data_IF_721269231022
#
_entry.id   IF_721269231022
#
_cell.length_a   1.000
_cell.length_b   1.000
_cell.length_c   1.000
_cell.angle_alpha   90.00
_cell.angle_beta   90.00
_cell.angle_gamma   90.00
#
_symmetry.space_group_name_H-M   'P 1'
#
loop_
_entity.id
_entity.type
_entity.pdbx_description
1 polymer ?
#
# COMPACT_ATOMS: atom_id res chain seq x y z
N UNK A 1 36.42 -4.08 -57.14
CA UNK A 1 35.30 -3.12 -57.03
C UNK A 1 34.11 -3.26 -56.71
N UNK A 2 33.69 -2.19 -55.69
CA UNK A 2 32.44 -1.42 -55.26
C UNK A 2 30.92 -2.59 -55.59
N UNK A 3 30.01 -2.57 -54.88
CA UNK A 3 29.75 -1.29 -53.31
C UNK A 3 29.04 -2.48 -52.51
N UNK A 4 29.70 -1.82 -51.38
CA UNK A 4 28.93 -1.89 -49.61
C UNK A 4 27.67 -1.44 -49.58
N UNK A 5 26.11 -1.93 -49.60
CA UNK A 5 24.60 -1.26 -48.82
C UNK A 5 24.74 -1.82 -47.79
N UNK A 6 25.45 -0.78 -46.96
CA UNK A 6 24.46 -0.17 -45.50
C UNK A 6 23.57 -0.37 -45.49
N UNK A 7 23.08 -1.22 -44.57
CA UNK A 7 21.37 -1.33 -43.54
C UNK A 7 21.91 -1.11 -42.13
N UNK A 8 21.48 0.02 -41.90
CA UNK A 8 21.37 1.03 -40.94
C UNK A 8 20.33 0.87 -40.24
N UNK A 9 20.08 -0.53 -39.12
CA UNK A 9 18.93 -0.60 -38.71
C UNK A 9 18.90 0.69 -37.78
N UNK A 10 18.00 1.75 -37.87
CA UNK A 10 17.60 2.73 -37.19
C UNK A 10 16.84 2.58 -35.91
N UNK A 11 17.24 1.65 -35.05
CA UNK A 11 16.85 1.40 -33.42
C UNK A 11 16.38 3.14 -32.69
N UNK A 12 15.03 3.38 -33.04
CA UNK A 12 14.45 4.37 -32.48
C UNK A 12 14.04 3.92 -31.22
N UNK A 13 15.19 4.30 -30.27
CA UNK A 13 14.79 3.65 -29.27
C UNK A 13 14.00 5.00 -28.37
N UNK A 14 12.23 4.36 -28.61
CA UNK A 14 11.47 5.28 -27.79
C UNK A 14 11.86 5.39 -26.26
N UNK A 15 12.47 5.60 -25.82
CA UNK A 15 13.26 6.02 -24.52
C UNK A 15 12.02 7.34 -24.26
N UNK A 16 10.77 7.22 -23.81
CA UNK A 16 9.39 8.01 -23.40
C UNK A 16 10.44 7.70 -22.03
N UNK A 17 10.93 8.93 -21.98
CA UNK A 17 11.31 9.51 -20.47
C UNK A 17 10.13 9.01 -19.61
N UNK A 18 10.45 8.37 -18.87
CA UNK A 18 8.89 8.10 -17.42
C UNK A 18 10.07 9.39 -16.50
N UNK A 19 9.80 10.55 -16.44
CA UNK A 19 10.12 11.65 -15.62
C UNK A 19 9.41 11.16 -14.35
N UNK A 20 9.55 10.90 -13.49
CA UNK A 20 8.41 11.02 -12.30
C UNK A 20 7.66 12.07 -11.80
N UNK A 21 6.41 11.69 -12.19
CA UNK A 21 5.59 12.90 -12.40
C UNK A 21 5.04 13.04 -10.45
N UNK A 22 6.07 13.47 -9.97
CA UNK A 22 6.09 13.19 -8.58
C UNK A 22 6.13 15.17 -8.16
N UNK A 23 5.24 15.62 -9.20
CA UNK A 23 5.93 17.19 -8.88
C UNK A 23 4.90 18.27 -9.55
N UNK A 24 3.26 17.45 -10.18
CA UNK A 24 2.67 18.28 -10.96
C UNK A 24 1.38 19.21 -9.98
N UNK A 25 1.16 18.73 -8.74
CA UNK A 25 -0.19 19.37 -8.08
C UNK A 25 -0.15 19.71 -6.84
N UNK A 26 1.02 19.58 -6.14
CA UNK A 26 0.67 20.21 -4.99
C UNK A 26 0.27 21.81 -4.93
N UNK A 27 0.94 22.74 -5.64
CA UNK A 27 0.08 24.05 -5.85
C UNK A 27 -0.63 24.59 -5.92
N UNK A 28 -1.18 23.13 -6.92
CA UNK A 28 -2.94 23.78 -7.55
C UNK A 28 -3.41 22.75 -6.38
N UNK A 29 -3.52 22.02 -5.49
CA UNK A 29 -4.18 21.84 -4.46
C UNK A 29 -4.20 22.52 -3.33
N UNK A 30 -3.20 23.07 -3.08
CA UNK A 30 -2.73 24.52 -1.94
C UNK A 30 -4.27 25.64 -2.70
N UNK A 31 -3.73 25.72 -3.70
CA UNK A 31 -4.69 27.07 -4.25
C UNK A 31 -6.47 26.59 -4.71
N UNK A 32 -6.91 25.54 -4.76
CA UNK A 32 -7.73 24.71 -4.66
C UNK A 32 -8.55 24.87 -3.35
N UNK A 33 -7.46 23.95 -2.70
CA UNK A 33 -8.05 24.08 -0.92
C UNK A 33 -7.90 25.19 -0.14
N UNK A 34 -7.36 26.63 -1.03
CA UNK A 34 -7.35 28.18 0.01
C UNK A 34 -8.74 28.52 -0.62
N UNK A 35 -9.29 28.32 -1.71
CA UNK A 35 -10.88 28.47 -1.83
C UNK A 35 -11.80 27.57 -1.86
N UNK A 36 -11.60 26.37 -1.75
CA UNK A 36 -12.61 24.90 -1.33
C UNK A 36 -12.21 24.32 0.12
N UNK A 37 -12.89 23.46 0.46
CA UNK A 37 -12.54 22.21 1.52
C UNK A 37 -11.89 20.90 0.81
N UNK A 38 -12.70 20.84 -0.24
CA UNK A 38 -11.91 19.43 -1.16
C UNK A 38 -11.33 19.74 -2.10
N UNK A 39 -10.39 18.97 -2.43
CA UNK A 39 -9.59 18.99 -3.90
C UNK A 39 -9.34 17.10 -4.33
N UNK A 40 -9.99 17.08 -5.22
CA UNK A 40 -10.04 15.93 -6.09
C UNK A 40 -8.98 16.20 -7.50
N UNK A 41 -7.65 15.67 -7.60
CA UNK A 41 -7.15 15.19 -8.20
C UNK A 41 -7.59 14.29 -9.78
N UNK A 42 -7.15 14.92 -10.73
CA UNK A 42 -7.52 14.30 -11.81
C UNK A 42 -6.96 13.21 -12.23
N UNK A 43 -7.51 11.86 -11.84
CA UNK A 43 -7.09 10.96 -12.30
C UNK A 43 -7.02 9.92 -10.90
N UNK A 44 -7.53 10.63 -9.85
CA UNK A 44 -7.46 9.87 -8.53
C UNK A 44 -9.05 9.08 -8.69
N UNK A 45 -8.89 7.86 -7.40
CA UNK A 45 -10.17 7.40 -7.60
C UNK A 45 -11.25 8.21 -7.24
N UNK A 46 -12.77 7.74 -8.04
CA UNK A 46 -14.49 8.46 -7.76
C UNK A 46 -14.79 8.39 -6.16
N UNK A 47 -14.80 9.53 -5.87
CA UNK A 47 -15.22 9.56 -4.18
C UNK A 47 -16.71 10.22 -4.59
N UNK A 48 -17.67 10.06 -3.41
CA UNK A 48 -18.99 10.35 -2.91
C UNK A 48 -18.47 11.72 -2.65
N UNK A 49 -18.44 13.21 -3.32
CA UNK A 49 -17.90 14.48 -2.60
C UNK A 49 -18.92 15.21 -1.68
N UNK A 50 -20.76 14.55 -1.73
CA UNK A 50 -21.39 15.20 -1.52
C UNK A 50 -21.03 14.14 0.30
N UNK A 51 -20.65 13.35 0.09
CA UNK A 51 -20.60 12.75 1.55
C UNK A 51 -19.57 13.16 2.53
N UNK A 52 -18.11 13.36 1.26
CA UNK A 52 -16.77 14.20 2.04
C UNK A 52 -17.46 15.93 2.73
N UNK A 53 -18.08 16.34 1.63
CA UNK A 53 -18.18 17.89 2.53
C UNK A 53 -19.56 18.16 3.09
N UNK A 54 -20.27 16.67 3.51
CA UNK A 54 -20.80 16.57 5.05
C UNK A 54 -19.90 15.82 5.75
N UNK A 55 -19.16 15.52 5.97
CA UNK A 55 -17.82 14.89 6.74
C UNK A 55 -17.14 16.24 7.55
N UNK A 56 -16.69 17.49 6.32
CA UNK A 56 -16.28 18.56 6.27
C UNK A 56 -17.00 19.54 7.18
N UNK A 57 -18.41 19.29 6.80
CA UNK A 57 -19.38 20.32 8.04
C UNK A 57 -19.62 19.61 9.13
N UNK A 58 -19.11 18.56 9.77
CA UNK A 58 -18.78 17.92 10.69
C UNK A 58 -18.29 18.30 11.96
N UNK A 59 -16.73 18.21 11.40
CA UNK A 59 -15.69 18.70 11.74
C UNK A 59 -15.56 19.94 11.70
N UNK A 60 -16.29 20.99 10.97
CA UNK A 60 -16.30 22.73 11.50
C UNK A 60 -17.41 22.42 12.57
N UNK A 61 -18.21 21.94 12.73
CA UNK A 61 -19.15 21.35 13.89
C UNK A 61 -18.39 21.77 14.85
N UNK A 62 -17.67 20.93 15.30
CA UNK A 62 -16.30 20.55 15.94
C UNK A 62 -15.40 21.37 16.33
N UNK A 63 -15.65 22.68 15.62
CA UNK A 63 -14.69 23.56 15.60
C UNK A 63 -12.95 23.60 14.84
N UNK A 64 -13.04 22.20 14.24
CA UNK A 64 -12.02 22.19 13.25
C UNK A 64 -12.24 22.64 11.82
N UNK A 65 -11.69 23.53 11.11
CA UNK A 65 -10.80 23.53 9.55
C UNK A 65 -10.74 22.69 9.02
N UNK A 66 -11.40 21.68 8.59
CA UNK A 66 -10.89 20.48 7.69
C UNK A 66 -10.86 20.29 6.55
N UNK A 67 -9.89 20.51 5.61
CA UNK A 67 -9.39 20.34 4.50
C UNK A 67 -8.95 18.98 3.79
N UNK A 68 -9.38 18.37 3.08
CA UNK A 68 -9.45 17.31 2.58
C UNK A 68 -9.10 17.07 1.00
N UNK A 69 -7.57 16.46 0.64
CA UNK A 69 -7.43 16.32 -0.57
C UNK A 69 -7.48 15.47 -1.35
N UNK A 70 -8.25 14.50 -2.01
CA UNK A 70 -8.11 13.37 -2.75
C UNK A 70 -6.84 13.19 -4.03
N UNK A 71 -6.06 12.56 -4.43
CA UNK A 71 -4.31 12.75 -5.16
C UNK A 71 -4.53 11.28 -5.77
N UNK A 72 -3.91 11.36 -6.65
CA UNK A 72 -3.74 10.35 -7.93
C UNK A 72 -2.55 9.68 -7.48
N UNK A 73 -1.40 9.86 -6.65
CA UNK A 73 -0.10 9.18 -6.40
C UNK A 73 0.39 10.34 -5.24
N UNK A 74 1.53 9.31 -4.73
CA UNK A 74 2.14 9.63 -3.45
C UNK A 74 1.72 9.72 -1.90
N UNK A 75 3.31 9.77 -1.82
CA UNK A 75 3.10 10.43 -0.03
C UNK A 75 1.72 10.81 0.71
N UNK A 76 1.30 9.70 1.16
CA UNK A 76 -0.14 11.21 1.68
C UNK A 76 0.30 11.77 3.41
N UNK A 77 1.23 11.31 3.73
CA UNK A 77 2.05 12.18 5.33
C UNK A 77 2.56 13.18 4.92
N UNK A 78 3.36 13.06 3.61
CA UNK A 78 4.82 14.03 3.11
C UNK A 78 3.63 15.26 2.37
N UNK A 79 2.18 14.82 2.08
CA UNK A 79 1.97 15.64 0.97
C UNK A 79 1.09 16.85 2.27
N UNK A 80 0.34 16.22 3.14
CA UNK A 80 -0.64 16.23 4.41
C UNK A 80 0.40 17.17 4.38
N UNK A 81 1.56 17.26 5.23
CA UNK A 81 2.42 18.45 5.95
C UNK A 81 2.91 19.40 4.93
N UNK A 82 3.12 19.37 3.86
CA UNK A 82 3.59 20.34 2.48
C UNK A 82 2.31 20.79 2.29
N UNK A 83 0.79 20.53 2.33
CA UNK A 83 -0.14 21.15 2.03
C UNK A 83 -0.92 21.85 3.24
N UNK A 84 -0.23 21.65 4.40
CA UNK A 84 -0.89 22.10 5.46
C UNK A 84 -0.11 23.46 5.43
N UNK A 85 1.93 23.55 5.25
CA UNK A 85 1.97 24.15 5.83
C UNK A 85 2.11 25.47 4.81
N UNK A 86 1.28 25.20 3.26
CA UNK A 86 1.07 26.18 2.28
C UNK A 86 -0.53 26.49 2.70
N UNK A 87 -0.97 26.35 4.27
CA UNK A 87 -2.61 26.66 4.27
C UNK A 87 -2.36 26.99 5.24
N UNK A 88 -2.57 28.49 5.84
CA UNK A 88 -2.85 29.37 7.14
C UNK A 88 -3.78 28.37 8.21
N UNK A 89 -2.94 27.52 9.17
CA UNK A 89 -4.03 27.40 10.26
C UNK A 89 -5.26 26.18 9.80
N UNK A 90 -4.76 25.23 9.08
CA UNK A 90 -5.50 24.33 8.83
C UNK A 90 -5.52 22.74 9.34
N UNK A 91 -6.33 21.78 9.42
CA UNK A 91 -6.12 20.57 9.45
C UNK A 91 -6.27 19.79 7.98
N UNK A 92 -5.30 19.45 7.75
CA UNK A 92 -4.98 19.06 6.14
C UNK A 92 -5.07 17.54 6.59
N UNK A 93 -6.59 16.27 5.48
CA UNK A 93 -6.14 15.21 5.31
C UNK A 93 -6.03 14.82 4.23
N UNK A 94 -5.33 13.43 3.30
CA UNK A 94 -4.54 13.45 2.27
C UNK A 94 -5.17 12.15 2.38
N UNK A 95 -5.57 11.54 1.18
CA UNK A 95 -5.81 10.41 0.67
C UNK A 95 -4.72 10.22 -0.57
N UNK A 96 -4.37 8.98 -1.06
CA UNK A 96 -3.76 8.63 -2.03
C UNK A 96 -4.00 7.22 -2.56
N UNK A 97 -4.30 6.53 -3.42
CA UNK A 97 -4.73 4.68 -3.58
C UNK A 97 -3.84 3.87 -2.65
N UNK A 98 -2.64 4.27 -1.72
CA UNK A 98 -1.62 3.47 -1.17
C UNK A 98 -2.04 3.79 0.18
N UNK A 99 -1.84 5.11 0.39
CA UNK A 99 -1.99 5.93 1.40
C UNK A 99 -2.63 6.73 1.94
N UNK A 100 -3.08 7.11 3.11
CA UNK A 100 -3.79 8.35 3.71
C UNK A 100 -2.82 8.79 5.08
N UNK A 101 -3.17 10.40 4.98
CA UNK A 101 -2.20 10.96 6.18
C UNK A 101 -2.50 12.32 6.54
N UNK A 102 -2.76 12.72 7.82
CA UNK A 102 -3.16 13.91 7.74
C UNK A 102 -2.28 15.04 8.61
N UNK A 103 -2.47 16.03 8.94
CA UNK A 103 -1.50 17.08 9.32
C UNK A 103 -2.20 18.18 10.18
N UNK A 104 -2.02 18.69 11.40
CA UNK A 104 -2.27 19.91 11.84
C UNK A 104 -1.34 20.87 12.91
N UNK A 105 -1.65 22.26 12.46
CA UNK A 105 -0.97 23.06 13.39
C UNK A 105 -1.88 23.17 14.11
N UNK A 106 -3.07 23.04 14.87
CA UNK A 106 -4.18 23.62 15.40
C UNK A 106 -4.55 22.39 16.68
N UNK A 107 -4.67 21.16 15.96
CA UNK A 107 -4.65 20.31 17.24
C UNK A 107 -3.66 19.48 17.53
N UNK A 108 -3.58 18.85 18.83
CA UNK A 108 -2.68 18.00 19.63
C UNK A 108 -2.38 16.32 18.61
N UNK A 109 -1.48 16.46 18.60
CA UNK A 109 -0.55 15.24 18.07
C UNK A 109 -2.05 13.91 18.66
N UNK A 110 -2.11 14.16 19.59
CA UNK A 110 -2.79 12.67 20.34
C UNK A 110 -4.50 12.56 19.70
N UNK A 111 -4.79 13.91 19.65
CA UNK A 111 -6.07 13.90 18.78
C UNK A 111 -6.21 14.03 17.74
N UNK A 112 -4.64 13.99 16.85
CA UNK A 112 -5.00 13.56 15.48
C UNK A 112 -4.72 12.25 15.23
N UNK A 113 -4.02 11.50 16.10
CA UNK A 113 -3.83 10.10 15.70
C UNK A 113 -4.99 9.24 16.43
N UNK A 114 -6.02 9.62 17.07
CA UNK A 114 -7.15 8.73 17.43
C UNK A 114 -8.06 9.25 16.44
N UNK A 115 -7.95 10.65 15.94
CA UNK A 115 -8.84 10.27 14.84
C UNK A 115 -8.51 9.66 13.68
N UNK A 116 -6.72 9.64 13.14
CA UNK A 116 -6.47 8.27 12.21
C UNK A 116 -6.55 7.18 12.42
N UNK A 117 -6.80 6.91 13.85
CA UNK A 117 -7.19 5.73 14.29
C UNK A 117 -8.71 5.13 13.98
N UNK A 118 -9.56 5.85 13.61
CA UNK A 118 -10.83 6.25 13.40
C UNK A 118 -11.03 5.93 12.12
N UNK A 119 -10.14 6.73 11.08
CA UNK A 119 -10.50 6.61 9.75
C UNK A 119 -9.98 5.26 9.27
N UNK A 120 -8.99 4.54 9.84
CA UNK A 120 -7.96 3.36 9.64
C UNK A 120 -8.84 2.26 9.35
N UNK A 121 -9.90 2.58 10.35
CA UNK A 121 -10.93 1.07 10.49
C UNK A 121 -11.54 1.25 9.46
N UNK A 122 -12.35 2.20 8.84
CA UNK A 122 -13.38 2.20 7.80
C UNK A 122 -12.52 2.40 6.67
N UNK A 123 -11.20 3.00 6.12
CA UNK A 123 -10.57 2.85 5.07
C UNK A 123 -10.03 1.72 4.30
N UNK A 124 -9.92 0.46 5.66
CA UNK A 124 -9.82 -0.94 5.30
C UNK A 124 -10.49 -1.31 3.89
N UNK A 125 -12.00 -0.52 3.88
CA UNK A 125 -12.66 -1.34 2.79
C UNK A 125 -12.43 -0.03 1.59
N UNK A 126 -11.97 0.56 1.13
CA UNK A 126 -11.49 1.51 -0.19
C UNK A 126 -13.00 2.47 -0.11
N UNK A 127 -13.53 2.94 0.93
CA UNK A 127 -14.46 3.92 1.01
C UNK A 127 -13.80 4.94 1.55
N UNK A 128 -13.20 5.91 0.76
CA UNK A 128 -12.77 7.07 1.09
C UNK A 128 -13.90 7.94 1.77
N UNK A 129 -14.72 8.41 1.66
CA UNK A 129 -15.41 9.09 2.13
C UNK A 129 -16.26 8.22 3.41
N UNK A 130 -16.02 7.35 3.44
CA UNK A 130 -16.31 7.01 5.10
C UNK A 130 -15.19 7.34 5.83
N UNK A 131 -13.93 6.94 5.72
CA UNK A 131 -12.67 7.12 5.80
C UNK A 131 -12.83 8.71 6.40
N UNK A 132 -13.34 9.90 5.42
CA UNK A 132 -13.66 11.00 6.36
C UNK A 132 -14.52 11.18 7.33
N UNK A 133 -15.38 10.85 6.93
CA UNK A 133 -16.43 10.72 7.56
C UNK A 133 -15.94 10.26 9.64
N UNK A 134 -15.72 9.31 9.07
CA UNK A 134 -14.98 8.70 10.89
C UNK A 134 -14.13 9.37 11.55
N UNK A 135 -12.74 9.90 10.56
CA UNK A 135 -11.24 10.73 10.90
C UNK A 135 -12.67 12.44 11.25
N UNK A 136 -13.69 13.03 10.90
CA UNK A 136 -14.42 13.73 11.18
C UNK A 136 -15.46 13.81 12.54
N UNK A 137 -15.53 12.15 13.14
CA UNK A 137 -16.78 12.26 14.03
C UNK A 137 -15.03 12.05 15.34
N UNK A 138 -14.31 11.38 14.69
CA UNK A 138 -13.00 11.20 15.85
C UNK A 138 -12.39 12.61 16.35
N UNK A 139 -12.85 13.85 15.53
CA UNK A 139 -12.28 14.90 16.04
C UNK A 139 -13.04 15.62 17.41
N UNK A 140 -14.51 14.89 17.36
CA UNK A 140 -15.07 15.56 18.35
C UNK A 140 -14.58 15.69 19.86
N UNK A 141 -14.29 17.31 20.65
CA UNK A 141 -14.05 16.97 21.80
C UNK A 141 -14.69 16.76 23.07
N UNK A 142 -15.65 16.22 22.44
CA UNK A 142 -16.27 15.47 23.54
C UNK A 142 -16.32 14.02 23.72
N UNK A 143 -15.28 13.63 22.64
CA UNK A 143 -15.19 11.75 22.74
C UNK A 143 -13.67 11.77 24.02
N UNK A 144 -13.37 12.76 24.39
CA UNK A 144 -11.99 13.16 25.00
C UNK A 144 -12.18 12.29 26.59
N UNK A 145 -12.88 11.61 26.66
CA UNK A 145 -12.97 11.42 28.40
C UNK A 145 -13.47 9.51 28.29
N UNK A 146 -12.34 8.42 28.41
CA UNK A 146 -12.36 7.49 28.71
C UNK A 146 -13.45 6.65 29.63
N UNK A 147 -14.37 6.79 28.94
CA UNK A 147 -15.59 6.02 29.75
C UNK A 147 -16.47 5.39 28.76
N UNK A 148 -16.66 4.07 29.21
CA UNK A 148 -17.72 3.49 28.72
C UNK A 148 -19.34 4.23 29.25
N UNK A 149 -19.63 5.38 28.25
CA UNK A 149 -21.15 6.05 28.78
C UNK A 149 -22.52 5.13 27.96
N UNK A 150 -22.87 4.16 28.78
CA UNK A 150 -24.14 4.10 28.20
C UNK A 150 -25.34 4.88 28.65
N UNK A 151 -25.43 6.04 27.55
CA UNK A 151 -26.14 7.02 27.85
C UNK A 151 -26.51 8.01 26.78
N UNK A 152 -26.42 7.87 25.42
CA UNK A 152 -27.70 8.65 24.17
C UNK A 152 -28.19 7.54 23.13
N UNK A 153 -29.26 6.70 23.97
CA UNK A 153 -29.83 5.98 23.00
C UNK A 153 -30.94 6.22 22.37
N UNK A 154 -30.95 7.77 22.04
CA UNK A 154 -32.41 8.52 21.34
C UNK A 154 -32.53 9.17 19.80
N UNK A 155 -31.12 9.55 19.54
CA UNK A 155 -30.91 10.14 17.70
C UNK A 155 -30.77 8.90 17.06
N UNK A 156 -29.90 7.72 17.12
CA UNK A 156 -29.14 6.55 16.34
C UNK A 156 -30.47 5.65 15.66
N UNK A 157 -31.54 5.68 16.40
CA UNK A 157 -32.60 4.54 15.53
C UNK A 157 -33.24 4.85 14.58
N UNK A 158 -33.24 5.75 13.46
CA UNK A 158 -33.58 5.33 12.26
C UNK A 158 -32.10 4.84 11.72
N UNK A 159 -30.99 5.51 11.46
CA UNK A 159 -30.10 5.09 11.30
C UNK A 159 -29.52 3.69 11.32
N UNK A 160 -29.70 3.15 12.96
CA UNK A 160 -29.20 2.11 13.33
C UNK A 160 -29.80 0.92 13.04
N UNK A 161 -31.27 0.59 12.15
CA UNK A 161 -31.84 -0.35 11.98
C UNK A 161 -31.44 -1.04 10.34
N UNK A 162 -30.76 -0.10 9.95
CA UNK A 162 -30.18 -0.73 8.73
C UNK A 162 -29.01 -1.09 8.65
N UNK A 163 -28.26 -0.67 9.94
CA UNK A 163 -26.92 -1.16 10.13
C UNK A 163 -27.21 -2.39 11.03
N UNK A 164 -27.86 -2.86 11.72
CA UNK A 164 -27.86 -3.47 12.94
C UNK A 164 -28.64 -5.30 11.91
N UNK A 165 -29.02 -5.08 11.06
CA UNK A 165 -29.89 -6.24 9.58
C UNK A 165 -28.66 -6.51 9.44
N UNK A 166 -27.57 -5.99 8.89
CA UNK A 166 -26.13 -6.67 8.42
C UNK A 166 -25.27 -6.86 9.02
N UNK A 167 -24.87 -5.91 10.31
CA UNK A 167 -23.49 -5.81 11.19
C UNK A 167 -23.66 -6.90 12.32
N UNK A 168 -24.86 -7.97 12.50
CA UNK A 168 -24.66 -8.76 13.34
C UNK A 168 -24.27 -10.22 12.68
N UNK A 169 -23.92 -10.59 11.91
CA UNK A 169 -23.42 -11.21 10.78
C UNK A 169 -21.97 -11.61 10.72
N UNK A 170 -21.23 -9.87 10.83
CA UNK A 170 -19.90 -9.67 10.04
C UNK A 170 -18.67 -9.83 11.14
N UNK A 171 -19.45 -9.54 12.80
CA UNK A 171 -18.33 -9.72 13.71
C UNK A 171 -18.02 -11.11 13.69
N UNK A 172 -18.80 -12.30 13.67
CA UNK A 172 -18.56 -13.50 13.40
C UNK A 172 -17.84 -13.86 12.48
N UNK A 173 -17.17 -13.11 11.55
CA UNK A 173 -16.45 -13.88 10.58
C UNK A 173 -15.03 -12.79 11.29
N UNK A 174 -15.13 -11.65 11.54
CA UNK A 174 -14.10 -10.89 11.76
C UNK A 174 -12.62 -11.56 12.63
N UNK A 175 -12.91 -12.37 14.17
CA UNK A 175 -12.40 -13.39 14.78
C UNK A 175 -12.06 -14.14 13.70
N UNK A 176 -12.35 -14.67 12.94
CA UNK A 176 -11.56 -15.74 11.94
C UNK A 176 -10.62 -15.62 11.38
N UNK A 177 -11.27 -13.82 10.34
CA UNK A 177 -9.93 -13.30 9.63
C UNK A 177 -8.69 -13.07 10.91
N UNK A 178 -8.94 -12.36 11.60
CA UNK A 178 -7.46 -11.73 12.48
C UNK A 178 -6.66 -12.88 12.63
N UNK A 179 -7.05 -13.96 12.82
CA UNK A 179 -5.73 -15.27 13.10
C UNK A 179 -5.73 -15.49 11.20
N UNK A 180 -6.50 -15.53 10.34
CA UNK A 180 -5.75 -15.97 8.89
C UNK A 180 -4.92 -15.00 8.38
N UNK A 181 -4.70 -13.63 8.65
CA UNK A 181 -4.08 -12.80 8.48
C UNK A 181 -3.06 -12.78 9.13
N UNK A 182 -2.74 -13.22 11.06
CA UNK A 182 -1.32 -13.02 11.35
C UNK A 182 -0.80 -14.22 11.04
N UNK A 183 -1.50 -15.31 10.58
CA UNK A 183 -0.54 -16.61 9.77
C UNK A 183 -0.20 -16.23 8.83
N UNK A 184 -1.08 -15.68 7.61
CA UNK A 184 0.24 -15.63 6.36
C UNK A 184 1.08 -14.39 6.42
N UNK A 185 0.79 -13.46 7.61
CA UNK A 185 2.31 -12.68 7.73
C UNK A 185 3.41 -13.40 7.86
N UNK A 186 3.12 -14.12 9.26
CA UNK A 186 3.93 -14.93 9.48
C UNK A 186 4.71 -15.98 8.68
N UNK A 187 3.73 -16.30 7.69
CA UNK A 187 3.94 -17.18 6.29
C UNK A 187 4.45 -16.83 5.45
N UNK A 188 4.52 -15.54 5.13
CA UNK A 188 5.37 -14.47 4.69
C UNK A 188 6.74 -14.10 4.95
N UNK A 189 6.57 -13.67 5.56
CA UNK A 189 8.34 -13.43 6.31
C UNK A 189 8.74 -14.55 6.72
N UNK A 190 8.30 -15.86 7.14
CA UNK A 190 9.59 -17.39 7.50
C UNK A 190 9.71 -17.50 5.66
N UNK A 191 9.06 -17.29 4.71
CA UNK A 191 9.37 -17.24 2.74
C UNK A 191 10.71 -16.33 2.97
N UNK A 192 10.41 -15.11 3.31
CA UNK A 192 11.25 -14.11 2.80
C UNK A 192 12.69 -14.24 3.83
N UNK A 193 12.80 -14.68 5.05
CA UNK A 193 13.87 -15.40 5.29
C UNK A 193 14.84 -16.71 4.51
N UNK A 194 14.21 -17.70 4.26
CA UNK A 194 14.02 -18.37 3.34
C UNK A 194 14.80 -18.00 1.68
N UNK A 195 14.30 -16.93 1.46
CA UNK A 195 14.49 -16.00 0.01
C UNK A 195 15.77 -15.53 0.27
N UNK A 196 15.92 -14.76 1.44
CA UNK A 196 17.42 -14.48 1.25
C UNK A 196 18.24 -15.22 1.99
N UNK A 197 18.32 -16.76 2.36
CA UNK A 197 19.19 -17.60 2.49
C UNK A 197 19.15 -18.41 1.12
N UNK A 198 18.06 -18.42 0.19
CA UNK A 198 18.39 -19.04 -1.04
C UNK A 198 18.98 -17.69 -2.15
N UNK A 199 19.60 -16.75 -2.18
CA UNK A 199 19.68 -15.37 -2.28
C UNK A 199 21.66 -15.44 -2.60
N UNK A 200 21.91 -16.10 -1.18
CA UNK A 200 22.93 -16.08 -0.76
C UNK A 200 23.92 -17.17 -1.31
N UNK A 201 23.15 -18.29 -1.31
CA UNK A 201 23.46 -19.60 -2.35
C UNK A 201 23.69 -19.45 -3.65
N UNK A 202 22.87 -18.80 -4.17
CA UNK A 202 22.85 -18.28 -6.10
C UNK A 202 24.08 -17.64 -5.98
N UNK A 203 24.30 -16.81 -5.33
CA UNK A 203 25.79 -16.27 -4.99
C UNK A 203 26.92 -16.78 -5.45
N UNK A 204 26.99 -18.01 -3.94
CA UNK A 204 27.98 -18.75 -3.77
C UNK A 204 28.34 -19.71 -4.96
N UNK A 205 27.18 -20.13 -5.68
CA UNK A 205 27.21 -20.91 -6.78
C UNK A 205 27.80 -20.40 -8.24
N UNK A 206 27.45 -18.81 -8.19
CA UNK A 206 27.98 -18.14 -9.06
C UNK A 206 29.61 -18.47 -9.80
N UNK A 207 30.63 -18.18 -8.96
CA UNK A 207 31.93 -18.27 -9.91
C UNK A 207 31.91 -19.49 -9.97
N UNK A 208 31.87 -20.93 -8.99
CA UNK A 208 32.27 -22.32 -9.45
C UNK A 208 31.18 -22.92 -10.63
N UNK A 209 30.06 -22.16 -10.94
CA UNK A 209 29.25 -22.90 -12.47
C UNK A 209 30.11 -22.40 -13.29
N UNK A 210 30.72 -20.82 -13.29
CA UNK A 210 31.27 -20.73 -14.42
C UNK A 210 32.59 -20.98 -14.80
N UNK A 211 33.53 -21.17 -13.68
CA UNK A 211 34.45 -22.37 -13.16
C UNK A 211 34.66 -23.32 -13.96
N UNK A 212 33.42 -24.47 -14.12
CA UNK A 212 33.09 -25.69 -14.12
C UNK A 212 32.86 -25.90 -15.92
N UNK A 213 33.08 -24.68 -16.39
CA UNK A 213 32.26 -24.63 -17.96
C UNK A 213 31.57 -25.93 -18.62
N UNK A 214 30.65 -25.91 -17.90
CA UNK A 214 29.58 -27.13 -17.95
C UNK A 214 28.16 -26.37 -18.17
N UNK A 215 28.09 -26.24 -20.25
CA UNK A 215 26.70 -26.03 -19.97
C UNK A 215 25.50 -26.40 -19.40
N UNK A 216 25.44 -27.95 -19.21
CA UNK A 216 24.21 -28.43 -18.28
C UNK A 216 24.19 -27.54 -17.06
N UNK A 217 25.19 -27.67 -16.45
CA UNK A 217 25.21 -26.80 -15.22
C UNK A 217 24.96 -25.09 -14.78
N UNK A 218 25.42 -24.11 -15.74
CA UNK A 218 25.24 -23.30 -16.55
C UNK A 218 23.58 -23.15 -16.57
N UNK A 219 23.17 -24.50 -17.50
CA UNK A 219 21.47 -24.08 -17.68
C UNK A 219 20.66 -23.91 -16.33
N UNK A 220 21.06 -24.79 -15.29
CA UNK A 220 20.22 -25.47 -14.00
C UNK A 220 20.58 -24.31 -13.73
N UNK A 221 21.64 -23.65 -13.18
CA UNK A 221 21.42 -22.03 -12.51
C UNK A 221 21.08 -21.11 -13.28
N UNK A 222 21.44 -20.59 -14.48
CA UNK A 222 20.14 -19.49 -15.16
C UNK A 222 18.01 -20.27 -14.60
N UNK A 223 18.43 -21.47 -15.08
CA UNK A 223 16.47 -22.11 -14.47
C UNK A 223 16.06 -21.97 -13.14
N UNK A 224 17.05 -21.79 -12.21
CA UNK A 224 16.98 -21.53 -10.59
C UNK A 224 16.77 -20.50 -10.50
N UNK A 225 17.73 -19.46 -10.80
CA UNK A 225 17.85 -17.79 -10.83
C UNK A 225 16.17 -17.50 -11.19
N UNK A 226 15.56 -17.93 -12.36
CA UNK A 226 14.85 -17.62 -12.86
C UNK A 226 13.63 -18.10 -11.86
N UNK A 227 13.45 -19.11 -11.27
CA UNK A 227 12.45 -19.45 -10.25
C UNK A 227 12.78 -18.52 -8.82
N UNK A 228 13.89 -18.18 -9.05
CA UNK A 228 13.88 -17.75 -7.52
C UNK A 228 13.41 -16.34 -7.63
N UNK A 229 13.58 -15.23 -8.93
CA UNK A 229 13.15 -13.96 -8.84
C UNK A 229 11.59 -14.34 -9.01
N UNK A 230 11.45 -14.98 -10.08
CA UNK A 230 9.34 -15.35 -10.31
C UNK A 230 9.04 -15.38 -8.42
N UNK A 231 9.24 -16.36 -7.95
CA UNK A 231 8.73 -16.39 -6.31
C UNK A 231 9.33 -15.53 -5.08
N UNK A 232 10.08 -14.41 -6.03
CA UNK A 232 10.54 -13.17 -4.97
C UNK A 232 9.09 -11.87 -5.21
N UNK A 233 8.99 -12.04 -6.28
CA UNK A 233 8.12 -10.97 -6.94
C UNK A 233 6.32 -11.68 -6.46
N UNK A 234 6.44 -13.17 -6.18
CA UNK A 234 5.13 -13.87 -6.11
C UNK A 234 4.83 -13.59 -4.32
N UNK A 235 5.68 -13.54 -3.67
CA UNK A 235 6.00 -13.07 -2.58
C UNK A 235 5.06 -12.05 -2.02
N UNK A 236 5.54 -11.32 -2.65
CA UNK A 236 5.07 -9.84 -2.52
C UNK A 236 3.91 -9.51 -2.80
N UNK A 237 3.11 -10.17 -3.88
CA UNK A 237 2.22 -10.09 -4.45
C UNK A 237 0.89 -11.05 -3.90
N UNK A 238 1.58 -11.98 -3.16
CA UNK A 238 0.63 -13.19 -2.48
C UNK A 238 -0.59 -12.53 -1.63
N UNK A 239 -1.75 -12.59 -1.78
CA UNK A 239 -3.09 -12.52 -0.65
C UNK A 239 -3.43 -13.47 -0.10
N UNK A 240 -3.50 -14.54 -0.22
CA UNK A 240 -3.86 -15.93 -0.01
C UNK A 240 -2.93 -16.46 0.54
N UNK A 241 -3.15 -17.82 1.29
CA UNK A 241 -2.12 -18.47 2.03
C UNK A 241 -2.09 -19.80 0.55
N UNK A 242 -2.72 -19.85 -0.45
CA UNK A 242 -2.86 -20.69 -1.21
C UNK A 242 -1.42 -20.26 -2.48
N UNK A 243 -1.61 -18.76 -2.40
CA UNK A 243 -0.68 -18.25 -3.38
C UNK A 243 0.58 -18.83 -2.76
N UNK A 244 0.73 -18.97 -1.30
CA UNK A 244 2.25 -18.82 -0.50
C UNK A 244 2.77 -19.96 -0.32
N UNK A 245 1.71 -20.79 -0.66
CA UNK A 245 2.05 -22.45 -0.60
C UNK A 245 2.59 -22.99 -2.06
N UNK A 246 2.30 -22.49 -3.08
CA UNK A 246 2.49 -21.88 -4.48
C UNK A 246 3.69 -21.60 -4.33
N UNK A 247 4.30 -20.53 -3.79
CA UNK A 247 5.80 -19.56 -3.71
C UNK A 247 6.78 -20.41 -2.97
N UNK A 248 6.21 -21.43 -2.19
CA UNK A 248 7.01 -22.38 -0.98
C UNK A 248 7.28 -23.48 -1.97
N UNK A 249 6.62 -23.96 -3.14
CA UNK A 249 7.01 -25.56 -4.13
C UNK A 249 7.73 -24.70 -4.54
N UNK A 250 7.74 -22.93 -5.41
CA UNK A 250 9.04 -22.86 -6.21
C UNK A 250 9.96 -22.61 -5.95
N UNK A 251 10.15 -22.10 -4.10
CA UNK A 251 11.51 -22.10 -3.63
C UNK A 251 11.82 -23.27 -3.26
N UNK A 252 11.06 -24.39 -3.00
CA UNK A 252 11.87 -25.62 -2.71
C UNK A 252 12.42 -26.40 -4.28
N UNK A 253 11.47 -25.84 -5.16
CA UNK A 253 12.22 -26.31 -6.60
C UNK A 253 13.32 -26.00 -6.93
N UNK A 254 13.58 -24.52 -6.91
CA UNK A 254 14.81 -23.52 -6.98
C UNK A 254 15.87 -24.00 -5.85
N UNK A 255 15.41 -24.00 -4.75
CA UNK A 255 16.47 -25.03 -4.15
C UNK A 255 17.17 -26.84 -4.33
N UNK A 256 16.17 -26.95 -4.90
CA UNK A 256 16.46 -28.77 -5.50
C UNK A 256 17.58 -28.35 -6.63
N UNK A 257 17.44 -27.46 -6.97
CA UNK A 257 18.20 -27.07 -8.62
C UNK A 257 19.63 -27.04 -7.97
N UNK A 258 19.61 -25.96 -7.19
CA UNK A 258 20.99 -25.29 -6.49
C UNK A 258 21.66 -26.73 -5.80
N UNK A 259 21.06 -27.49 -4.93
CA UNK A 259 21.50 -28.52 -4.75
C UNK A 259 21.94 -29.59 -5.59
N UNK A 260 21.11 -29.67 -6.95
CA UNK A 260 22.06 -30.70 -7.86
C UNK A 260 23.45 -29.80 -8.41
N UNK A 261 23.20 -28.88 -8.61
CA UNK A 261 24.40 -27.61 -9.07
C UNK A 261 25.36 -28.46 -8.54
N UNK A 262 25.17 -28.37 -7.20
CA UNK A 262 26.30 -28.48 -6.19
C UNK A 262 26.89 -29.73 -6.06
N UNK A 263 26.27 -30.81 -5.83
CA UNK A 263 26.45 -32.18 -6.47
C UNK A 263 27.05 -32.51 -7.75
N UNK A 264 27.10 -32.14 -8.90
CA UNK A 264 27.58 -31.88 -9.91
C UNK A 264 28.82 -31.53 -10.26
N UNK A 265 29.15 -30.01 -9.74
CA UNK A 265 30.09 -29.39 -9.31
C UNK A 265 31.39 -30.31 -8.18
N UNK A 266 30.64 -31.20 -7.38
CA UNK A 266 31.55 -31.89 -6.36
C UNK A 266 31.83 -33.10 -7.23
N UNK A 267 31.26 -34.13 -8.17
CA UNK A 267 31.57 -34.75 -8.32
C UNK A 267 32.68 -34.64 -9.84
N UNK A 268 32.58 -33.39 -10.37
CA UNK A 268 33.37 -33.18 -11.98
C UNK A 268 35.29 -32.71 -11.27
N UNK A 269 35.16 -32.06 -9.85
CA UNK A 269 36.68 -31.22 -9.77
C UNK A 269 37.09 -32.80 -8.89
#
# INVERSE_FOLDING_TARGET
MAARVTSIVLLVVLATAMAPAFGQDTGSAISALSEDSLYVEAGADAVDEAAILSAISTADGHGVDLRVAVLAAGNAEQLASTIAAGLDAATVLVFTPTSFGAFSDTLSQGRLDDALGAAADELSGADVAAGVGAFADGLDPDQDSGGVSTGLVVVGIIGLLVVVGVGGRIWEVRTRDARQVRRRDRRRSELMDRTRSLADRVLELSDPVELADDGTLSKKYADAAARFDEAELAITEAKTMHELDTVEERLAQANSLLDEIRTGIQTAG
#
